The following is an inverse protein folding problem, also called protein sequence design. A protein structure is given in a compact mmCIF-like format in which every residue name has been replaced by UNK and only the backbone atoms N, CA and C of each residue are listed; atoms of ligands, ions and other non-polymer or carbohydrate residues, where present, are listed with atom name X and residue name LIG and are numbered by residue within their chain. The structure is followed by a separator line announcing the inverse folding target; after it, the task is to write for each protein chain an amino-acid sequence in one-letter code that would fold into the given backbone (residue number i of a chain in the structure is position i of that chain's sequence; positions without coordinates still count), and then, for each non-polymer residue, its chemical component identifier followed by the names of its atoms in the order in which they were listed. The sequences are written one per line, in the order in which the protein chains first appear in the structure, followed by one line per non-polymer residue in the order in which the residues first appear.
data_IF_396387412965
#
_entry.id   IF_396387412965
#
_cell.length_a   1.000
_cell.length_b   1.000
_cell.length_c   1.000
_cell.angle_alpha   90.00
_cell.angle_beta   90.00
_cell.angle_gamma   90.00
#
_symmetry.space_group_name_H-M   'P 1'
#
loop_
_entity.id
_entity.type
_entity.pdbx_description
1 polymer ?
#
# COMPACT_ATOMS: atom_id res chain seq x y z
N UNK A 1 -9.67 -12.65 -9.02
CA UNK A 1 -8.92 -12.02 -8.11
C UNK A 1 -8.47 -12.40 -6.81
N UNK A 2 -7.39 -12.53 -6.57
CA UNK A 2 -6.75 -13.46 -5.71
C UNK A 2 -7.42 -12.43 -4.21
N UNK A 3 -8.19 -12.99 -3.27
CA UNK A 3 -8.87 -12.44 -1.73
C UNK A 3 -7.57 -11.91 -0.98
N UNK A 4 -7.46 -11.06 -0.42
CA UNK A 4 -6.91 -10.70 0.70
C UNK A 4 -7.69 -10.32 1.99
N UNK A 5 -6.83 -10.88 2.63
CA UNK A 5 -7.66 -10.95 4.16
C UNK A 5 -6.38 -10.85 5.51
N UNK A 6 -6.56 -9.75 6.02
CA UNK A 6 -5.72 -8.66 6.96
C UNK A 6 -6.50 -9.27 8.17
N UNK A 7 -4.98 -10.29 9.27
CA UNK A 7 -5.47 -10.86 10.49
C UNK A 7 -4.46 -9.77 11.36
N UNK A 8 -5.37 -8.94 11.99
CA UNK A 8 -4.86 -8.22 13.27
C UNK A 8 -4.69 -9.01 14.31
N UNK A 9 -3.26 -9.36 14.67
CA UNK A 9 -3.35 -10.44 15.35
C UNK A 9 -2.30 -9.67 17.11
N UNK A 10 -2.26 -8.22 16.72
CA UNK A 10 -1.75 -7.55 17.75
C UNK A 10 -2.71 -6.07 18.04
N UNK A 11 -2.58 -5.24 19.10
CA UNK A 11 -2.96 -4.00 19.20
C UNK A 11 -1.14 -3.29 19.36
N UNK A 12 -0.63 -4.12 20.33
CA UNK A 12 0.77 -3.87 20.29
C UNK A 12 1.85 -3.73 19.36
N UNK A 13 2.22 -2.80 20.10
CA UNK A 13 3.69 -2.31 19.03
C UNK A 13 4.77 -1.78 19.92
N UNK A 14 5.79 -2.44 19.31
CA UNK A 14 7.23 -2.11 20.27
C UNK A 14 7.86 -0.75 19.72
N UNK A 15 7.16 -0.32 18.59
CA UNK A 15 7.78 1.32 18.05
C UNK A 15 6.56 2.06 18.02
N UNK A 16 6.67 3.60 18.18
CA UNK A 16 5.70 4.59 17.95
C UNK A 16 6.24 5.62 16.44
N UNK A 17 6.45 4.76 15.27
CA UNK A 17 6.49 5.53 14.35
C UNK A 17 5.57 7.05 13.80
N UNK A 18 6.23 8.17 13.93
CA UNK A 18 5.56 9.40 14.18
C UNK A 18 4.30 9.81 12.92
N UNK A 19 4.04 8.85 11.60
CA UNK A 19 3.31 8.71 10.80
C UNK A 19 2.11 7.62 11.28
N UNK A 20 2.46 6.84 11.89
CA UNK A 20 1.56 5.90 12.31
C UNK A 20 -0.04 5.77 12.37
N UNK A 21 -0.65 5.24 11.62
CA UNK A 21 -2.33 5.57 11.38
C UNK A 21 -2.83 4.68 12.52
N UNK A 22 -2.32 4.16 13.29
CA UNK A 22 -2.98 3.10 14.49
C UNK A 22 -2.60 3.72 15.59
N UNK A 23 -3.51 4.78 15.97
CA UNK A 23 -3.23 6.27 16.87
C UNK A 23 -3.87 5.73 18.36
N UNK A 24 -5.09 4.66 18.43
CA UNK A 24 -5.29 4.48 19.36
C UNK A 24 -4.97 2.24 19.51
N UNK A 25 -3.59 2.54 20.03
CA UNK A 25 -3.28 0.91 20.92
C UNK A 25 -3.52 0.86 21.99
N UNK A 26 -4.07 -0.38 22.12
CA UNK A 26 -4.71 -1.16 23.16
C UNK A 26 -3.43 -2.35 23.82
N UNK A 27 -3.92 -3.28 24.66
CA UNK A 27 -2.97 -4.64 24.89
C UNK A 27 -3.89 -5.71 24.25
N UNK A 28 -4.53 -5.53 23.34
CA UNK A 28 -5.50 -6.81 23.16
C UNK A 28 -4.55 -7.22 22.27
N UNK A 29 -4.73 -9.43 22.17
CA UNK A 29 -4.32 -9.86 21.16
C UNK A 29 -5.23 -10.90 20.86
N UNK A 30 -5.43 -10.98 19.52
CA UNK A 30 -6.28 -12.60 19.07
C UNK A 30 -5.37 -13.78 19.28
N UNK A 31 -6.72 -14.31 19.96
CA UNK A 31 -6.60 -16.09 20.38
C UNK A 31 -6.14 -17.15 19.03
N UNK A 32 -5.89 -17.96 18.75
CA UNK A 32 -5.43 -19.31 17.92
C UNK A 32 -6.90 -19.41 17.26
N UNK A 33 -7.53 -19.72 18.36
CA UNK A 33 -8.65 -20.16 18.13
C UNK A 33 -9.55 -19.28 16.97
N UNK A 34 -9.61 -17.98 17.71
CA UNK A 34 -10.56 -16.57 16.69
C UNK A 34 -9.37 -16.62 15.06
N UNK A 35 -8.36 -16.88 15.20
CA UNK A 35 -7.39 -16.60 14.16
C UNK A 35 -7.61 -18.21 13.11
N UNK A 36 -7.91 -19.07 13.58
CA UNK A 36 -8.53 -20.20 13.10
C UNK A 36 -9.89 -20.17 12.33
N UNK A 37 -10.82 -19.59 13.62
CA UNK A 37 -12.17 -19.82 12.94
C UNK A 37 -12.37 -18.22 11.51
N UNK A 38 -11.53 -17.66 11.81
CA UNK A 38 -11.58 -16.75 10.99
C UNK A 38 -10.67 -16.87 8.81
N UNK A 39 -9.84 -18.03 9.40
CA UNK A 39 -9.14 -18.59 8.40
C UNK A 39 -10.12 -19.84 7.31
N UNK A 40 -10.86 -20.90 8.24
CA UNK A 40 -11.99 -21.37 7.96
C UNK A 40 -13.16 -20.68 7.57
N UNK A 41 -13.53 -19.47 7.79
CA UNK A 41 -14.59 -18.99 7.04
C UNK A 41 -13.90 -18.40 5.54
N UNK A 42 -12.80 -17.66 5.92
CA UNK A 42 -12.72 -17.50 4.56
C UNK A 42 -11.93 -17.78 3.38
N UNK A 43 -11.63 -19.34 3.73
CA UNK A 43 -11.09 -20.39 2.87
C UNK A 43 -12.49 -21.16 2.61
N UNK A 44 -13.55 -21.36 3.21
CA UNK A 44 -15.00 -22.03 3.10
C UNK A 44 -15.50 -20.94 1.77
N UNK A 45 -15.65 -19.44 1.64
CA UNK A 45 -16.38 -18.72 1.23
C UNK A 45 -15.32 -19.03 -0.20
N UNK A 46 -13.84 -18.70 -0.08
CA UNK A 46 -12.69 -19.56 -1.38
C UNK A 46 -13.65 -20.50 -2.01
N UNK A 47 -13.88 -22.14 -1.20
CA UNK A 47 -14.22 -22.55 -2.21
C UNK A 47 -15.24 -23.06 -2.42
N UNK A 48 -16.73 -21.91 -1.74
CA UNK A 48 -17.94 -21.59 -2.04
C UNK A 48 -17.89 -20.91 -3.90
N UNK A 49 -17.51 -20.20 -3.82
CA UNK A 49 -17.03 -19.20 -4.90
C UNK A 49 -15.91 -19.68 -6.00
N UNK A 50 -15.14 -20.74 -6.01
CA UNK A 50 -13.71 -21.57 -6.68
C UNK A 50 -12.98 -20.08 -6.96
N UNK A 51 -12.55 -20.22 -6.10
CA UNK A 51 -11.31 -18.89 -6.56
C UNK A 51 -9.96 -20.06 -6.68
N UNK A 52 -10.13 -19.07 -7.80
CA UNK A 52 -8.42 -20.32 -8.50
C UNK A 52 -7.01 -19.60 -8.14
N UNK A 53 -6.95 -18.80 -7.52
CA UNK A 53 -6.20 -17.31 -6.97
C UNK A 53 -6.07 -17.68 -5.40
N UNK A 54 -6.79 -18.15 -4.45
CA UNK A 54 -7.09 -18.45 -3.12
C UNK A 54 -7.05 -17.68 -2.15
N UNK A 55 -6.50 -17.80 -0.98
CA UNK A 55 -6.59 -16.28 -0.39
C UNK A 55 -5.21 -16.10 0.38
N UNK A 56 -5.12 -14.85 0.62
CA UNK A 56 -3.86 -14.17 0.94
C UNK A 56 -4.41 -13.96 2.47
N UNK A 57 -3.59 -13.93 3.52
CA UNK A 57 -3.81 -13.81 4.65
C UNK A 57 -2.55 -13.16 5.10
N UNK A 58 -2.65 -12.08 5.46
CA UNK A 58 -1.46 -10.73 6.04
C UNK A 58 -1.43 -10.93 7.47
N UNK A 59 -0.77 -11.62 7.98
CA UNK A 59 -0.38 -11.31 9.65
C UNK A 59 0.33 -10.07 9.88
N UNK A 60 -0.92 -9.12 10.34
CA UNK A 60 -0.72 -8.14 10.64
C UNK A 60 -0.77 -7.45 12.61
N UNK A 61 -0.89 -6.08 12.24
CA UNK A 61 -1.20 -5.37 13.58
C UNK A 61 -0.19 -4.34 13.94
N UNK A 62 -0.08 -3.93 15.67
CA UNK A 62 0.61 -3.17 15.75
C UNK A 62 2.45 -3.92 15.45
N UNK A 63 2.92 -4.66 15.83
CA UNK A 63 3.69 -5.32 15.38
C UNK A 63 3.64 -7.17 15.83
N UNK A 64 3.38 -7.51 14.64
CA UNK A 64 2.94 -8.92 14.21
C UNK A 64 4.09 -9.91 14.80
N UNK A 65 5.50 -10.03 15.22
CA UNK A 65 6.73 -10.48 15.75
C UNK A 65 6.20 -10.48 17.17
N UNK A 66 5.31 -9.39 18.14
CA UNK A 66 5.14 -9.94 19.54
C UNK A 66 4.55 -11.02 19.53
N UNK A 67 3.73 -11.32 18.39
CA UNK A 67 2.58 -12.73 18.38
C UNK A 67 3.37 -13.89 17.57
N UNK A 68 4.53 -13.98 17.51
CA UNK A 68 5.24 -14.73 17.33
C UNK A 68 5.21 -16.26 16.91
N UNK A 69 4.60 -17.03 18.33
CA UNK A 69 3.96 -18.24 18.57
C UNK A 69 2.85 -18.67 17.95
N UNK A 70 2.18 -17.61 18.05
CA UNK A 70 0.49 -17.43 17.17
C UNK A 70 1.03 -17.65 16.15
N UNK A 71 1.79 -17.19 15.35
CA UNK A 71 2.15 -16.90 13.92
C UNK A 71 2.29 -18.46 13.84
N UNK A 72 3.53 -19.26 14.51
CA UNK A 72 4.06 -20.67 14.05
C UNK A 72 3.01 -21.55 14.45
N UNK A 73 2.23 -21.32 15.15
CA UNK A 73 0.96 -22.11 15.68
C UNK A 73 -0.05 -22.11 14.10
N UNK A 74 -0.52 -21.16 13.71
CA UNK A 74 -1.42 -20.61 13.44
C UNK A 74 -1.01 -21.15 11.79
N UNK A 75 0.31 -20.67 11.34
CA UNK A 75 0.66 -21.07 9.47
C UNK A 75 0.84 -22.85 9.88
N UNK A 76 1.52 -23.69 11.05
CA UNK A 76 1.85 -24.97 11.09
C UNK A 76 0.37 -25.56 11.32
N UNK A 77 -1.07 -25.45 11.50
CA UNK A 77 -2.05 -25.86 11.32
C UNK A 77 -2.65 -25.50 9.97
N UNK A 78 -2.72 -24.16 9.37
CA UNK A 78 -2.85 -23.99 7.71
C UNK A 78 -2.57 -25.17 6.93
N UNK A 79 -1.07 -25.26 6.50
CA UNK A 79 -0.41 -26.05 5.78
C UNK A 79 -0.60 -27.42 6.41
N UNK A 80 -1.49 -28.09 7.43
CA UNK A 80 -1.62 -29.24 7.40
C UNK A 80 -2.69 -29.16 7.41
N UNK A 81 -3.72 -28.69 7.46
CA UNK A 81 -5.32 -28.84 7.49
C UNK A 81 -6.22 -28.32 6.26
N UNK A 82 -5.33 -27.65 5.02
CA UNK A 82 -5.71 -27.10 4.44
C UNK A 82 -5.13 -26.96 2.91
N UNK A 83 -5.31 -27.84 1.97
CA UNK A 83 -4.62 -27.98 0.97
C UNK A 83 -5.30 -28.20 -0.41
N UNK A 84 -6.49 -27.85 -0.17
CA UNK A 84 -7.01 -27.61 -1.64
C UNK A 84 -7.77 -26.06 -1.61
N UNK A 85 -7.38 -25.25 -1.08
CA UNK A 85 -7.63 -24.24 -1.23
C UNK A 85 -6.15 -23.41 -1.09
N UNK A 86 -5.13 -22.85 -2.23
CA UNK A 86 -4.35 -21.89 -2.10
C UNK A 86 -4.22 -20.82 -1.01
N UNK A 87 -3.19 -20.88 0.53
CA UNK A 87 -3.29 -20.01 1.08
C UNK A 87 -1.85 -19.45 1.64
N UNK A 88 -2.08 -18.16 0.84
CA UNK A 88 -0.13 -17.51 1.06
C UNK A 88 -0.53 -16.80 2.16
N UNK A 89 0.82 -16.97 3.19
CA UNK A 89 1.01 -16.57 4.53
C UNK A 89 1.64 -14.97 4.37
N UNK A 90 1.65 -14.13 4.57
CA UNK A 90 2.50 -13.16 4.40
C UNK A 90 2.44 -11.97 5.87
N UNK A 91 3.98 -11.49 6.44
CA UNK A 91 3.85 -11.10 7.69
C UNK A 91 4.34 -9.67 7.10
N UNK A 92 3.61 -8.57 7.39
CA UNK A 92 4.14 -7.38 7.63
C UNK A 92 5.32 -6.75 9.14
N UNK A 93 6.37 -6.86 9.24
CA UNK A 93 6.80 -6.79 9.91
C UNK A 93 7.95 -5.12 10.43
N UNK A 94 8.43 -4.16 11.13
CA UNK A 94 9.19 -3.59 11.44
C UNK A 94 10.52 -4.01 11.43
N UNK A 95 10.91 -5.34 11.82
CA UNK A 95 11.94 -6.60 11.35
C UNK A 95 12.75 -5.94 12.72
N UNK A 96 12.25 -5.59 13.96
CA UNK A 96 13.34 -5.01 15.22
C UNK A 96 13.24 -6.21 15.89
N UNK A 97 12.37 -6.86 15.84
CA UNK A 97 12.24 -8.67 16.77
C UNK A 97 12.66 -9.54 15.82
N UNK A 98 13.34 -9.44 14.74
CA UNK A 98 14.21 -10.89 14.03
C UNK A 98 15.02 -10.76 14.59
N UNK A 99 15.21 -11.83 15.77
CA UNK A 99 16.24 -12.88 16.61
C UNK A 99 16.19 -13.97 15.59
N UNK A 100 17.46 -14.57 16.33
CA UNK A 100 17.94 -16.05 15.58
C UNK A 100 17.18 -16.93 15.46
N UNK A 101 16.07 -17.06 16.79
CA UNK A 101 15.10 -18.15 16.48
C UNK A 101 14.44 -17.76 15.33
N UNK A 102 13.34 -17.11 15.19
CA UNK A 102 12.81 -16.53 14.22
C UNK A 102 13.49 -16.59 12.97
N UNK A 103 14.56 -15.94 12.68
CA UNK A 103 15.40 -16.12 11.45
C UNK A 103 15.43 -17.74 10.82
N UNK A 104 15.71 -18.67 12.01
CA UNK A 104 15.75 -20.09 11.31
C UNK A 104 14.56 -20.78 11.53
N UNK A 105 13.66 -19.87 11.74
CA UNK A 105 12.08 -20.51 11.30
C UNK A 105 11.89 -20.10 10.18
N UNK A 106 11.88 -18.81 10.29
CA UNK A 106 11.77 -18.49 8.64
C UNK A 106 12.36 -18.98 7.37
N UNK A 107 13.48 -19.10 7.77
CA UNK A 107 14.50 -19.65 6.68
C UNK A 107 14.02 -21.07 6.38
N UNK A 108 13.68 -21.77 7.36
CA UNK A 108 12.81 -23.25 7.56
C UNK A 108 11.85 -23.15 6.36
N UNK A 109 11.01 -22.23 6.62
CA UNK A 109 9.59 -22.17 6.04
C UNK A 109 9.42 -21.28 4.67
N UNK A 110 10.53 -20.93 4.20
CA UNK A 110 10.67 -19.49 3.02
C UNK A 110 10.04 -19.77 1.87
N UNK A 111 9.52 -21.01 1.67
CA UNK A 111 8.58 -21.23 0.18
C UNK A 111 7.19 -21.27 0.61
N UNK A 112 6.78 -21.31 1.60
CA UNK A 112 5.60 -21.01 2.40
C UNK A 112 5.02 -20.06 3.34
N UNK A 113 6.09 -19.07 3.51
CA UNK A 113 5.84 -18.14 4.18
C UNK A 113 5.78 -16.78 3.61
N UNK A 114 5.59 -15.42 3.48
CA UNK A 114 6.31 -14.26 3.02
C UNK A 114 6.54 -13.31 3.95
N UNK A 115 7.91 -12.32 4.08
CA UNK A 115 7.69 -11.49 5.44
C UNK A 115 8.08 -10.23 4.49
N UNK A 116 7.31 -8.90 4.37
CA UNK A 116 7.94 -8.09 3.85
C UNK A 116 8.14 -6.91 5.69
N UNK A 117 9.45 -6.34 5.11
CA UNK A 117 9.76 -5.42 6.02
C UNK A 117 9.95 -3.88 5.72
N UNK A 118 9.58 -3.08 7.05
CA UNK A 118 9.04 -2.13 6.73
C UNK A 118 11.02 -1.64 7.16
N UNK A 119 10.92 -0.51 5.82
CA UNK A 119 12.73 0.38 6.26
C UNK A 119 12.47 1.71 5.17
N UNK A 120 12.76 2.99 6.17
CA UNK A 120 11.98 4.16 5.41
C UNK A 120 13.33 4.85 5.36
N UNK A 121 14.49 5.01 4.92
CA UNK A 121 15.38 5.57 4.82
C UNK A 121 16.94 4.53 5.69
N UNK A 122 18.10 5.61 5.18
CA UNK A 122 19.06 5.57 6.35
C UNK A 122 18.48 5.58 7.28
N UNK A 123 19.70 5.40 8.72
CA UNK A 123 19.60 5.25 9.99
C UNK A 123 18.90 6.59 10.38
N UNK A 124 19.55 8.04 10.35
CA UNK A 124 18.58 9.16 10.50
C UNK A 124 17.53 9.34 10.08
N UNK A 125 17.17 8.98 8.86
CA UNK A 125 15.65 8.96 8.36
C UNK A 125 14.59 7.72 9.29
N UNK A 126 15.25 6.48 9.23
CA UNK A 126 14.72 5.60 10.11
C UNK A 126 14.24 5.89 11.51
N UNK A 127 15.50 6.76 12.25
CA UNK A 127 15.32 7.13 13.16
C UNK A 127 13.83 8.22 13.71
N UNK A 128 14.41 9.13 12.57
CA UNK A 128 13.30 10.36 12.78
C UNK A 128 11.55 9.41 12.09
N UNK A 129 11.80 8.46 11.74
CA UNK A 129 10.47 8.14 11.39
C UNK A 129 10.23 7.16 12.04
N UNK A 130 10.58 6.12 12.98
CA UNK A 130 10.39 4.48 13.43
C UNK A 130 10.82 4.77 14.73
N UNK A 131 11.69 5.53 15.69
CA UNK A 131 12.88 5.48 16.47
C UNK A 131 13.38 4.36 16.69
N UNK A 132 14.07 3.88 15.66
CA UNK A 132 15.19 2.59 15.49
C UNK A 132 16.28 2.82 14.28
N UNK A 133 17.15 2.35 13.96
CA UNK A 133 18.23 2.49 13.03
C UNK A 133 17.84 1.73 11.84
N UNK A 134 18.19 1.88 10.22
CA UNK A 134 18.29 0.59 9.48
C UNK A 134 19.35 -0.02 9.62
N UNK A 135 20.46 0.00 10.40
CA UNK A 135 21.76 -0.54 10.15
C UNK A 135 21.61 -1.74 11.80
N UNK A 136 20.16 -1.49 12.36
CA UNK A 136 20.12 -2.55 12.93
C UNK A 136 19.45 -3.84 12.56
N UNK A 137 18.50 -3.53 11.67
CA UNK A 137 17.31 -4.39 10.63
C UNK A 137 18.31 -5.13 9.93
N UNK A 138 17.77 -6.66 10.29
CA UNK A 138 18.69 -8.08 9.45
C UNK A 138 17.94 -7.83 8.14
N UNK A 139 17.95 -6.86 7.13
CA UNK A 139 17.78 -6.72 5.74
C UNK A 139 18.09 -7.51 4.77
N UNK A 140 19.81 -7.82 5.10
CA UNK A 140 20.18 -8.77 4.36
C UNK A 140 19.82 -10.47 4.54
N UNK A 141 19.38 -10.53 5.65
CA UNK A 141 18.69 -11.90 6.21
C UNK A 141 17.28 -11.96 5.17
N UNK A 142 16.50 -11.02 4.95
CA UNK A 142 14.97 -11.10 4.61
C UNK A 142 15.49 -11.20 3.15
N UNK A 143 16.54 -10.64 2.63
CA UNK A 143 16.79 -10.48 1.03
C UNK A 143 16.97 -11.73 0.75
N UNK A 144 18.05 -12.26 1.44
CA UNK A 144 18.56 -13.45 0.99
C UNK A 144 17.79 -14.62 1.45
N UNK A 145 17.07 -14.82 2.03
CA UNK A 145 15.94 -15.63 2.70
C UNK A 145 14.68 -15.52 1.49
N UNK A 146 14.42 -14.28 1.38
CA UNK A 146 13.23 -13.99 0.45
C UNK A 146 13.77 -13.33 -0.97
N UNK A 147 14.42 -13.67 -1.42
CA UNK A 147 14.52 -12.53 -2.87
C UNK A 147 13.48 -12.17 -3.68
N UNK A 148 12.32 -12.60 -3.74
CA UNK A 148 11.08 -12.06 -4.54
C UNK A 148 10.83 -11.04 -4.36
N UNK A 149 10.93 -10.46 -2.30
CA UNK A 149 10.26 -9.73 -1.94
C UNK A 149 10.94 -8.24 -2.13
N UNK A 150 10.37 -7.46 -0.98
CA UNK A 150 10.77 -6.19 -0.95
C UNK A 150 10.18 -5.89 -0.17
N UNK A 151 11.17 -4.92 0.47
CA UNK A 151 10.93 -3.78 1.72
C UNK A 151 10.06 -2.31 0.92
N UNK A 152 9.72 -2.49 2.42
CA UNK A 152 8.40 -1.44 1.98
C UNK A 152 8.90 -0.25 2.88
N UNK A 153 9.21 0.79 1.98
CA UNK A 153 9.43 2.25 2.33
C UNK A 153 8.24 3.31 2.69
N UNK A 154 8.28 4.35 3.75
CA UNK A 154 7.16 4.98 3.67
C UNK A 154 8.09 6.29 4.13
N UNK A 155 7.31 7.02 3.16
CA UNK A 155 7.91 8.78 3.10
C UNK A 155 6.99 9.49 4.71
N UNK A 156 7.19 10.04 5.13
CA UNK A 156 6.70 11.21 6.13
C UNK A 156 6.67 12.78 5.79
N UNK A 157 6.31 13.44 6.24
CA UNK A 157 6.55 14.72 5.77
C UNK A 157 8.00 15.54 6.03
N UNK A 158 8.46 14.69 7.18
CA UNK A 158 10.06 14.92 7.54
C UNK A 158 10.87 14.74 6.56
N UNK A 159 10.78 13.03 6.35
CA UNK A 159 11.71 12.46 5.48
C UNK A 159 11.57 12.66 3.60
N UNK A 160 10.02 13.35 3.65
CA UNK A 160 9.97 13.39 1.98
C UNK A 160 11.11 14.35 1.08
N UNK A 161 11.62 15.18 1.51
CA UNK A 161 12.60 16.03 0.63
C UNK A 161 14.01 15.35 0.25
N UNK A 162 14.60 13.89 1.45
CA UNK A 162 15.23 12.73 1.13
C UNK A 162 14.63 11.70 0.19
N UNK A 163 13.17 11.37 -0.29
CA UNK A 163 12.71 9.72 -0.71
C UNK A 163 13.30 9.81 -1.47
N UNK A 164 13.91 10.38 -2.64
CA UNK A 164 14.65 9.82 -3.58
C UNK A 164 16.16 9.34 -3.33
N UNK A 165 17.18 10.04 -2.44
CA UNK A 165 18.31 9.91 -1.37
C UNK A 165 18.38 8.39 -1.01
N UNK A 166 17.39 8.34 -0.25
CA UNK A 166 16.85 7.01 0.59
C UNK A 166 16.71 5.92 -0.18
N UNK A 167 15.64 6.09 -1.22
CA UNK A 167 15.62 5.03 -2.14
C UNK A 167 16.51 4.51 -3.20
N UNK A 168 17.04 5.26 -3.67
CA UNK A 168 18.22 4.80 -4.58
C UNK A 168 19.35 4.45 -3.52
N UNK A 169 19.96 4.59 -2.74
CA UNK A 169 20.97 4.36 -1.87
C UNK A 169 20.34 2.75 -1.26
N UNK A 170 19.13 2.51 -1.73
CA UNK A 170 19.00 0.91 -1.33
C UNK A 170 18.71 0.18 -2.25
N UNK A 171 18.48 0.86 -3.90
CA UNK A 171 18.78 -0.10 -4.75
C UNK A 171 20.26 0.13 -5.43
N UNK A 172 21.40 1.21 -5.02
CA UNK A 172 22.88 0.62 -4.59
C UNK A 172 23.30 -0.24 -4.28
N UNK A 173 22.87 -0.75 -2.93
CA UNK A 173 22.86 -1.94 -2.14
C UNK A 173 22.37 -2.94 -2.77
N UNK A 174 21.70 -3.09 -3.82
CA UNK A 174 21.20 -4.20 -4.65
C UNK A 174 19.95 -4.40 -4.23
N UNK A 175 19.24 -3.66 -3.16
CA UNK A 175 17.85 -4.08 -2.46
C UNK A 175 16.71 -3.48 -3.64
N UNK A 176 15.34 -4.46 -3.39
CA UNK A 176 14.33 -3.55 -4.09
C UNK A 176 13.35 -3.07 -3.06
N UNK A 177 12.93 -1.74 -3.24
CA UNK A 177 12.14 -1.45 -2.40
C UNK A 177 10.88 -0.81 -2.79
N UNK A 178 9.72 -0.97 -2.70
CA UNK A 178 8.50 0.10 -2.68
C UNK A 178 7.81 1.28 -1.81
N UNK A 179 8.70 1.92 -2.60
CA UNK A 179 8.20 3.31 -1.87
C UNK A 179 7.76 3.77 -1.83
N UNK A 180 6.68 5.19 -1.26
CA UNK A 180 5.64 5.75 -1.25
C UNK A 180 5.20 6.76 -0.08
N UNK A 181 4.68 7.77 -0.01
CA UNK A 181 4.04 8.59 0.71
C UNK A 181 3.07 8.23 2.01
N UNK A 182 3.74 8.15 3.09
CA UNK A 182 2.66 8.26 4.28
C UNK A 182 1.12 8.82 3.84
N UNK A 183 0.68 7.61 4.68
CA UNK A 183 -1.49 8.12 4.17
C UNK A 183 -1.65 8.42 5.84
N UNK A 184 -2.60 9.14 5.71
CA UNK A 184 -3.58 9.81 7.30
C UNK A 184 -2.09 10.84 7.95
N UNK A 185 -1.25 11.29 7.48
CA UNK A 185 -0.61 12.39 7.83
C UNK A 185 -1.21 13.95 7.17
N UNK A 186 -0.68 15.16 7.64
CA UNK A 186 -1.52 16.54 7.35
C UNK A 186 -0.64 16.81 6.35
N UNK A 187 -0.33 16.75 5.35
CA UNK A 187 0.12 17.13 4.03
C UNK A 187 0.09 18.65 3.73
N UNK A 188 1.06 19.57 3.83
CA UNK A 188 0.81 21.01 3.51
C UNK A 188 0.90 21.08 2.07
N UNK A 189 0.38 22.38 1.74
CA UNK A 189 0.55 23.33 0.53
C UNK A 189 2.27 23.07 0.29
N UNK A 190 2.51 22.61 -0.87
CA UNK A 190 4.23 22.95 -1.55
C UNK A 190 4.86 21.35 -0.94
N UNK A 191 4.32 20.19 -0.19
CA UNK A 191 4.84 19.42 -0.26
C UNK A 191 4.49 18.52 -1.68
N UNK A 192 3.49 18.83 -2.57
CA UNK A 192 3.37 17.92 -3.71
C UNK A 192 4.73 18.36 -4.16
N UNK A 193 5.27 19.62 -4.73
CA UNK A 193 6.16 20.10 -5.11
C UNK A 193 7.52 19.85 -4.82
N UNK A 194 7.51 19.56 -3.82
CA UNK A 194 9.33 18.60 -2.96
C UNK A 194 8.99 17.62 -3.59
N UNK A 195 7.52 16.06 -3.74
CA UNK A 195 7.44 15.15 -3.74
C UNK A 195 7.54 14.86 -5.20
N UNK A 196 7.09 16.20 -6.29
CA UNK A 196 7.33 15.92 -7.38
C UNK A 196 8.86 15.94 -8.30
N UNK A 197 9.78 16.75 -7.15
CA UNK A 197 10.81 16.58 -7.78
C UNK A 197 12.12 15.32 -7.00
N UNK A 198 11.72 14.93 -6.07
CA UNK A 198 12.20 13.61 -5.98
C UNK A 198 11.41 12.14 -6.36
N UNK A 199 10.65 12.67 -6.63
CA UNK A 199 10.18 11.50 -8.19
C UNK A 199 10.69 11.55 -9.89
N UNK A 200 10.74 12.69 -9.75
CA UNK A 200 11.10 13.14 -10.78
C UNK A 200 13.08 12.65 -11.20
N UNK A 201 14.09 12.57 -9.71
CA UNK A 201 15.41 11.85 -9.34
C UNK A 201 14.81 10.49 -9.78
N UNK A 202 14.14 10.05 -9.11
CA UNK A 202 13.98 8.22 -9.25
C UNK A 202 13.66 8.01 -10.55
N UNK A 203 12.91 9.06 -11.41
CA UNK A 203 12.49 8.45 -12.61
C UNK A 203 13.85 8.47 -14.02
N UNK A 204 14.76 9.77 -13.26
CA UNK A 204 15.65 9.90 -14.65
C UNK A 204 16.96 8.61 -13.75
N UNK A 205 16.97 8.38 -12.35
CA UNK A 205 17.92 7.28 -11.74
C UNK A 205 17.39 6.30 -12.57
N UNK A 206 15.97 5.76 -12.93
CA UNK A 206 15.49 4.32 -14.02
C UNK A 206 15.51 4.12 -14.66
N UNK A 207 15.65 5.85 -16.02
CA UNK A 207 16.17 6.12 -17.14
C UNK A 207 17.64 5.94 -17.38
N UNK A 208 18.73 5.96 -16.49
CA UNK A 208 19.90 5.55 -16.44
C UNK A 208 20.30 4.28 -16.23
N UNK A 209 19.73 3.56 -15.35
CA UNK A 209 19.70 2.17 -14.61
C UNK A 209 18.76 1.24 -15.31
N UNK A 210 18.82 0.55 -16.22
CA UNK A 210 17.98 0.12 -16.81
C UNK A 210 17.21 -1.23 -16.23
N UNK A 211 18.63 -2.02 -15.97
CA UNK A 211 18.67 -2.96 -15.01
C UNK A 211 17.89 -2.89 -13.67
N UNK A 212 17.26 -2.00 -12.91
CA UNK A 212 16.88 -1.64 -11.63
C UNK A 212 15.42 -1.96 -12.25
N UNK A 213 14.82 -2.64 -11.47
CA UNK A 213 13.26 -2.77 -11.39
C UNK A 213 12.59 -1.73 -10.46
N UNK A 214 11.62 -0.76 -11.61
CA UNK A 214 11.42 0.58 -10.74
C UNK A 214 9.77 0.02 -9.95
N UNK A 215 9.90 0.77 -8.99
CA UNK A 215 8.88 0.49 -8.06
C UNK A 215 7.27 0.67 -8.39
N UNK A 216 6.31 -0.45 -8.06
CA UNK A 216 4.64 -0.66 -8.51
C UNK A 216 4.31 1.11 -9.12
N UNK A 217 5.10 2.17 -8.29
CA UNK A 217 4.12 3.27 -8.75
C UNK A 217 4.70 3.77 -10.06
N UNK A 218 5.78 3.88 -10.82
CA UNK A 218 6.63 3.87 -11.69
C UNK A 218 6.03 2.52 -12.77
N UNK A 219 5.52 1.55 -12.42
CA UNK A 219 5.02 0.66 -13.49
C UNK A 219 3.75 0.72 -13.81
N UNK A 220 2.82 1.26 -13.00
CA UNK A 220 1.63 1.87 -12.95
C UNK A 220 1.10 2.60 -14.38
N UNK A 221 -0.19 1.41 -15.18
CA UNK A 221 -0.47 2.41 -16.19
C UNK A 221 -1.91 2.83 -15.90
N UNK A 222 -2.25 3.16 -14.95
CA UNK A 222 -3.58 3.65 -14.69
C UNK A 222 -3.61 4.16 -15.84
N UNK A 223 -3.15 5.19 -16.11
CA UNK A 223 -3.48 6.58 -17.16
C UNK A 223 -4.04 5.89 -18.63
N UNK A 224 -3.52 4.79 -18.96
CA UNK A 224 -4.67 3.84 -19.72
C UNK A 224 -5.97 4.10 -19.90
N UNK A 225 -6.31 4.57 -18.97
CA UNK A 225 -7.98 4.61 -18.62
C UNK A 225 -8.14 6.31 -19.16
N UNK A 226 -7.08 6.95 -19.11
CA UNK A 226 -7.59 7.97 -20.09
C UNK A 226 -7.97 7.94 -21.49
N UNK A 227 -7.95 6.69 -22.02
CA UNK A 227 -8.06 6.50 -23.43
C UNK A 227 -9.62 5.99 -23.86
N UNK A 228 -9.93 5.68 -22.03
CA UNK A 228 -11.46 4.62 -22.30
C UNK A 228 -12.23 5.54 -21.78
N UNK A 229 -14.19 5.00 -22.45
CA UNK A 229 -14.59 5.52 -21.97
C UNK A 229 -15.77 4.89 -20.49
N UNK A 230 -14.66 4.72 -20.17
CA UNK A 230 -15.81 4.12 -19.04
C UNK A 230 -15.87 4.53 -18.04
N UNK A 231 -17.38 4.82 -17.20
CA UNK A 231 -17.44 6.08 -16.40
C UNK A 231 -16.91 6.20 -15.17
N UNK A 232 -16.84 7.44 -14.63
CA UNK A 232 -15.55 7.72 -13.47
C UNK A 232 -15.90 6.78 -12.25
N UNK A 233 -17.41 6.80 -11.82
CA UNK A 233 -17.57 5.91 -10.71
C UNK A 233 -16.77 4.66 -10.48
N UNK A 234 -15.98 4.49 -11.89
CA UNK A 234 -15.45 2.96 -11.81
C UNK A 234 -14.07 3.61 -11.31
N UNK A 235 -13.62 4.81 -10.95
CA UNK A 235 -12.24 4.67 -10.58
C UNK A 235 -11.86 5.40 -9.15
N UNK A 236 -13.37 5.13 -8.50
CA UNK A 236 -13.90 6.14 -7.17
C UNK A 236 -12.80 5.08 -5.87
N UNK A 237 -12.45 4.34 -6.10
CA UNK A 237 -11.87 3.27 -5.01
C UNK A 237 -10.62 2.68 -5.26
N UNK A 238 -9.17 2.93 -4.59
CA UNK A 238 -7.95 2.62 -4.87
C UNK A 238 -8.09 1.08 -4.84
N UNK A 239 -8.53 0.25 -4.00
CA UNK A 239 -8.67 -1.29 -3.59
C UNK A 239 -9.91 -1.72 -3.42
N UNK A 240 -9.74 -3.16 -3.26
CA UNK A 240 -11.35 -3.67 -2.96
C UNK A 240 -11.95 -3.71 -2.34
N UNK A 241 -11.45 -2.67 -1.28
CA UNK A 241 -12.25 -2.77 0.20
C UNK A 241 -13.46 -2.90 0.15
N UNK A 242 -14.20 -4.32 1.66
CA UNK A 242 -15.10 -4.57 1.64
C UNK A 242 -15.55 -5.61 0.50
N UNK A 243 -15.02 -5.86 -0.45
CA UNK A 243 -15.48 -6.98 -1.14
C UNK A 243 -14.08 -7.98 -1.64
N UNK A 244 -12.98 -8.09 -1.71
CA UNK A 244 -11.82 -8.88 -2.14
C UNK A 244 -11.17 -8.22 -1.56
N UNK A 245 -10.77 -7.67 -0.15
CA UNK A 245 -9.88 -6.95 0.55
C UNK A 245 -10.77 -6.82 1.69
N UNK A 246 -10.32 -7.56 2.56
CA UNK A 246 -11.30 -7.53 4.49
C UNK A 246 -9.96 -7.14 5.23
N UNK A 247 -10.21 -7.08 6.42
CA UNK A 247 -9.44 -7.38 7.91
C UNK A 247 -10.58 -7.94 8.84
N UNK A 248 -9.98 -8.19 9.75
CA UNK A 248 -10.10 -8.62 10.98
C UNK A 248 -9.55 -8.06 12.26
N UNK A 249 -10.39 -7.46 13.50
CA UNK A 249 -9.20 -7.17 14.49
C UNK A 249 -9.31 -8.46 15.15
N UNK A 250 -8.64 -7.90 16.10
CA UNK A 250 -8.39 -8.56 17.91
C UNK A 250 -9.91 -9.77 18.25
N UNK A 251 -10.59 -9.16 18.36
CA UNK A 251 -11.80 -9.70 18.42
C UNK A 251 -12.80 -10.65 17.51
N UNK A 252 -12.28 -10.74 16.61
CA UNK A 252 -12.72 -11.68 15.20
C UNK A 252 -13.97 -10.55 14.27
N UNK A 253 -13.95 -9.66 14.90
CA UNK A 253 -15.23 -8.72 14.03
C UNK A 253 -14.64 -8.37 12.76
N UNK A 254 -15.32 -8.64 11.46
CA UNK A 254 -14.79 -8.06 10.07
C UNK A 254 -15.32 -6.71 9.85
N UNK A 255 -14.04 -6.24 8.90
CA UNK A 255 -14.02 -4.71 8.60
C UNK A 255 -14.04 -4.78 6.90
N UNK A 256 -14.43 -3.42 6.49
CA UNK A 256 -14.20 -3.56 4.93
C UNK A 256 -12.93 -3.73 4.99
N UNK A 257 -11.94 -2.84 5.64
CA UNK A 257 -10.23 -3.20 5.58
C UNK A 257 -9.65 -2.45 7.33
N UNK A 258 -8.34 -2.87 6.63
CA UNK A 258 -7.70 -2.69 8.67
C UNK A 258 -7.55 -0.98 8.45
N UNK A 259 -7.94 0.37 7.95
CA UNK A 259 -8.19 1.22 8.23
C UNK A 259 -9.77 1.59 9.09
N UNK A 260 -10.90 0.35 9.11
CA UNK A 260 -12.23 0.43 9.61
C UNK A 260 -12.03 0.20 11.42
N UNK A 261 -10.45 -0.50 11.43
CA UNK A 261 -10.10 -1.16 12.63
C UNK A 261 -10.49 0.16 13.66
N UNK A 262 -11.07 -0.57 15.24
CA UNK A 262 -11.02 0.85 16.48
C UNK A 262 -9.63 1.14 16.50
N UNK A 263 -8.58 0.28 16.44
CA UNK A 263 -7.12 1.21 17.00
C UNK A 263 -6.81 2.15 16.20
N UNK A 264 -7.40 2.23 14.78
CA UNK A 264 -7.02 3.52 13.52
C UNK A 264 -7.91 5.02 14.08
N UNK A 265 -9.37 4.65 14.69
CA UNK A 265 -10.04 6.18 15.15
C UNK A 265 -10.44 6.10 15.74
N UNK A 266 -10.66 4.69 17.42
CA UNK A 266 -10.78 5.02 18.45
C UNK A 266 -12.48 4.69 18.42
N UNK A 267 -13.14 4.45 17.36
CA UNK A 267 -14.76 4.18 17.47
C UNK A 267 -14.86 2.68 18.01
N UNK A 268 -15.32 2.15 18.57
CA UNK A 268 -16.18 0.53 18.96
C UNK A 268 -17.32 0.09 17.91
N UNK A 269 -17.93 1.01 17.73
CA UNK A 269 -19.24 1.26 16.94
C UNK A 269 -19.22 1.41 15.52
N UNK A 270 -18.29 1.36 15.31
CA UNK A 270 -18.21 2.06 13.44
C UNK A 270 -18.43 0.89 12.26
N UNK A 271 -18.80 -0.03 12.82
CA UNK A 271 -19.43 -1.28 11.96
C UNK A 271 -21.10 -0.69 11.81
N UNK A 272 -21.88 0.20 12.81
CA UNK A 272 -22.84 0.55 12.73
C UNK A 272 -22.74 1.72 11.53
N UNK A 273 -22.12 2.54 11.81
CA UNK A 273 -21.65 3.69 10.76
C UNK A 273 -21.50 2.78 8.81
N UNK A 274 -21.11 1.84 8.67
CA UNK A 274 -20.43 1.29 7.74
C UNK A 274 -21.99 0.49 7.07
N UNK A 275 -23.11 0.09 8.39
CA UNK A 275 -23.72 -1.30 7.57
C UNK A 275 -24.78 -0.84 6.89
N UNK A 276 -24.87 0.82 6.31
CA UNK A 276 -25.90 0.95 5.00
C UNK A 276 -24.89 1.04 3.66
N UNK A 277 -23.78 0.99 3.58
CA UNK A 277 -22.66 1.27 2.87
C UNK A 277 -22.50 -0.09 2.16
N UNK A 278 -23.07 -0.47 0.73
CA UNK A 278 -22.25 -0.87 -0.52
C UNK A 278 -21.19 -0.96 -0.75
N UNK A 279 -20.26 -1.76 -0.20
CA UNK A 279 -18.67 -1.66 -0.55
C UNK A 279 -18.61 -1.75 -2.27
N UNK A 280 -19.49 -2.82 -2.45
CA UNK A 280 -19.54 -2.82 -3.87
C UNK A 280 -20.21 -1.84 -5.18
N UNK A 281 -20.53 -1.22 -4.47
CA UNK A 281 -21.42 0.08 -5.18
C UNK A 281 -19.92 1.25 -5.43
N UNK A 282 -19.34 1.20 -6.43
CA UNK A 282 -18.37 2.10 -6.45
C UNK A 282 -18.77 4.17 -6.90
N UNK A 283 -20.00 4.09 -7.20
CA UNK A 283 -20.56 5.10 -6.89
C UNK A 283 -20.62 5.51 -5.35
N UNK A 284 -20.86 5.08 -4.31
CA UNK A 284 -20.83 5.30 -2.73
C UNK A 284 -19.76 6.23 -2.33
N UNK A 285 -18.25 6.26 -3.24
CA UNK A 285 -17.23 6.43 -2.74
C UNK A 285 -16.32 7.87 -3.10
N UNK A 286 -17.32 8.70 -3.89
CA UNK A 286 -17.16 9.88 -4.77
C UNK A 286 -18.07 11.22 -4.29
N UNK A 287 -17.79 11.87 -3.94
CA UNK A 287 -18.42 13.51 -4.26
C UNK A 287 -18.47 14.38 -5.23
N UNK A 288 -19.76 14.85 -5.36
CA UNK A 288 -19.86 16.18 -6.57
C UNK A 288 -18.74 16.56 -7.05
N UNK A 289 -17.83 17.22 -5.90
CA UNK A 289 -16.92 17.84 -6.74
C UNK A 289 -15.65 17.33 -7.32
N UNK A 290 -15.47 16.35 -6.62
CA UNK A 290 -14.74 15.44 -7.37
C UNK A 290 -14.96 14.03 -8.77
N UNK A 291 -16.15 14.34 -8.44
CA UNK A 291 -16.88 13.59 -9.93
C UNK A 291 -17.03 14.53 -10.97
N UNK A 292 -16.07 15.79 -10.86
CA UNK A 292 -16.24 16.81 -12.13
C UNK A 292 -14.80 17.08 -12.48
N UNK A 293 -14.11 16.75 -11.31
CA UNK A 293 -12.90 16.70 -11.54
C UNK A 293 -12.21 16.24 -12.94
N UNK A 294 -11.08 17.03 -13.71
CA UNK A 294 -10.61 16.47 -14.82
C UNK A 294 -9.48 15.70 -14.34
N UNK A 295 -8.76 15.57 -13.29
CA UNK A 295 -8.08 14.22 -13.36
C UNK A 295 -8.30 12.94 -12.62
N UNK A 296 -9.95 12.99 -12.51
CA UNK A 296 -10.27 11.74 -11.56
C UNK A 296 -9.85 10.33 -11.63
N UNK A 297 -9.80 9.88 -13.17
CA UNK A 297 -9.74 8.56 -13.35
C UNK A 297 -7.85 8.53 -13.21
N UNK A 298 -7.50 9.46 -12.82
CA UNK A 298 -5.92 9.36 -11.84
C UNK A 298 -5.74 9.09 -10.38
N UNK A 299 -7.04 10.07 -10.00
CA UNK A 299 -7.26 9.94 -8.11
C UNK A 299 -8.08 9.05 -7.67
N UNK A 300 -7.14 7.70 -7.55
CA UNK A 300 -7.81 7.06 -6.72
C UNK A 300 -7.80 7.08 -5.20
N UNK A 301 -8.69 7.23 -4.34
CA UNK A 301 -8.61 7.21 -3.12
C UNK A 301 -8.89 6.41 -2.62
N UNK A 302 -7.91 6.23 -0.92
CA UNK A 302 -9.01 5.10 -0.08
C UNK A 302 -9.73 5.71 0.88
N UNK A 303 -10.93 4.78 0.65
CA UNK A 303 -12.41 5.20 1.22
C UNK A 303 -12.11 5.36 3.06
N UNK A 304 -11.05 4.62 3.09
CA UNK A 304 -11.03 3.92 5.44
C UNK A 304 -10.50 5.54 5.23
N UNK A 305 -9.49 6.21 5.01
CA UNK A 305 -8.80 7.07 4.83
C UNK A 305 -9.68 8.29 4.95
N UNK A 306 -10.95 8.66 3.59
CA UNK A 306 -11.86 9.32 3.94
C UNK A 306 -12.39 9.28 4.82
N UNK A 307 -12.74 8.22 5.09
CA UNK A 307 -13.97 8.05 6.76
C UNK A 307 -13.00 8.84 7.39
N UNK A 308 -11.18 7.97 8.11
CA UNK A 308 -11.13 8.26 9.07
C UNK A 308 -10.85 10.40 9.13
N UNK A 309 -10.48 10.72 8.27
CA UNK A 309 -10.07 11.83 8.14
C UNK A 309 -11.59 13.08 7.76
N UNK A 310 -12.44 12.52 7.39
CA UNK A 310 -13.20 13.48 6.98
C UNK A 310 -14.88 13.09 7.44
N UNK A 311 -15.00 12.12 7.91
CA UNK A 311 -16.18 11.34 8.96
C UNK A 311 -16.73 10.56 7.63
N UNK A 312 -16.38 10.67 6.36
CA UNK A 312 -17.50 10.15 5.58
C UNK A 312 -16.37 9.09 4.01
N UNK A 313 -16.79 7.94 3.92
CA UNK A 313 -16.13 7.13 2.80
C UNK A 313 -16.05 7.90 1.12
N UNK A 314 -16.81 8.96 1.25
CA UNK A 314 -17.21 9.60 -0.67
C UNK A 314 -15.72 11.06 -0.26
N UNK A 315 -16.05 11.44 1.11
CA UNK A 315 -14.76 13.01 0.75
C UNK A 315 -14.24 13.08 1.18
N UNK A 316 -13.24 12.88 -0.28
CA UNK A 316 -11.44 12.61 -0.29
C UNK A 316 -10.77 13.89 0.29
N UNK A 317 -9.86 13.21 1.14
CA UNK A 317 -8.50 14.40 1.48
C UNK A 317 -8.16 15.17 0.31
N UNK A 318 -8.17 16.54 -0.02
CA UNK A 318 -7.64 17.22 -1.03
C UNK A 318 -6.42 17.53 -1.17
N UNK A 319 -6.19 17.40 0.43
CA UNK A 319 -4.58 18.20 0.64
C UNK A 319 -3.70 16.61 -0.49
N UNK A 320 -4.13 15.94 -0.36
CA UNK A 320 -3.51 14.52 -1.11
C UNK A 320 -3.37 15.10 -2.81
N UNK A 321 -4.08 15.92 -3.30
CA UNK A 321 -4.81 16.44 -4.66
C UNK A 321 -3.00 16.61 -5.26
N UNK A 322 -2.26 17.42 -4.99
CA UNK A 322 -1.16 17.79 -4.85
C UNK A 322 0.17 16.83 -5.24
N UNK A 323 -0.42 15.23 -4.26
CA UNK A 323 0.09 14.19 -4.01
C UNK A 323 0.40 13.63 -5.93
N UNK A 324 -0.82 13.39 -5.84
CA UNK A 324 -1.50 12.74 -7.50
C UNK A 324 -0.96 13.18 -8.25
N UNK A 325 -1.08 14.94 -8.79
CA UNK A 325 -0.68 15.46 -9.60
C UNK A 325 0.63 15.83 -10.33
N UNK A 326 1.86 15.32 -8.75
CA UNK A 326 3.03 14.85 -8.95
C UNK A 326 3.12 13.79 -9.40
N UNK A 327 2.61 12.57 -8.53
CA UNK A 327 2.71 10.82 -9.26
C UNK A 327 2.29 11.17 -10.48
N UNK A 328 1.37 11.51 -11.18
CA UNK A 328 0.80 11.22 -12.86
C UNK A 328 1.31 12.09 -13.17
N UNK A 329 2.38 13.05 -13.25
CA UNK A 329 3.33 14.25 -14.28
C UNK A 329 3.96 13.51 -14.21
N UNK A 330 5.30 13.15 -13.10
CA UNK A 330 6.26 12.52 -13.55
C UNK A 330 6.37 11.39 -13.99
N UNK A 331 5.12 10.39 -13.78
CA UNK A 331 5.05 8.56 -14.12
C UNK A 331 4.96 8.96 -15.13
N UNK A 332 4.23 9.72 -16.27
CA UNK A 332 3.77 10.05 -17.21
C UNK A 332 5.36 10.56 -18.55
N UNK A 333 5.40 11.58 -17.52
CA UNK A 333 7.20 12.22 -18.25
C UNK A 333 8.04 11.24 -18.09
N UNK A 334 8.38 9.91 -17.06
CA UNK A 334 8.83 9.17 -17.01
C UNK A 334 8.60 8.00 -18.31
N UNK A 335 7.48 7.61 -18.65
CA UNK A 335 6.81 6.42 -19.38
C UNK A 335 7.26 7.30 -21.29
N UNK A 336 7.23 8.49 -21.38
CA UNK A 336 6.91 9.15 -22.76
C UNK A 336 8.94 9.21 -22.89
N UNK A 337 9.65 9.77 -22.28
CA UNK A 337 11.07 9.43 -21.88
C UNK A 337 11.17 8.23 -22.10
N UNK A 338 10.95 6.92 -21.76
CA UNK A 338 11.51 6.01 -21.83
C UNK A 338 11.14 5.34 -22.81
N UNK A 339 9.83 5.29 -23.56
CA UNK A 339 9.26 4.84 -24.88
C UNK A 339 9.77 5.35 -26.08
N UNK A 340 9.98 6.91 -26.04
CA UNK A 340 10.63 7.55 -26.98
C UNK A 340 12.14 7.14 -27.68
N UNK A 341 12.53 6.73 -26.59
CA UNK A 341 13.91 6.20 -26.78
C UNK A 341 14.64 4.90 -27.96
N UNK A 342 12.82 4.16 -27.99
CA UNK A 342 12.86 2.75 -28.77
C UNK A 342 11.57 3.63 -30.09
N UNK A 343 11.47 4.67 -30.11
CA UNK A 343 10.15 4.58 -30.73
C UNK A 343 10.15 4.39 -32.10
N UNK A 344 11.09 3.77 -33.00
CA UNK A 344 10.98 3.18 -34.15
C UNK A 344 10.22 1.58 -34.39
N UNK A 345 10.41 1.16 -32.96
CA UNK A 345 9.97 -0.32 -32.84
C UNK A 345 9.04 -0.86 -31.35
N UNK A 346 8.03 0.33 -31.26
CA UNK A 346 7.26 0.38 -30.43
C UNK A 346 5.88 -0.52 -30.74
N UNK A 347 5.74 -1.53 -29.86
CA UNK A 347 4.38 -2.51 -30.16
C UNK A 347 3.09 -1.84 -30.29
N UNK A 348 2.48 -2.24 -30.28
CA UNK A 348 1.01 -1.38 -30.39
C UNK A 348 0.97 -1.48 -28.96
N UNK A 349 0.90 -2.09 -27.74
CA UNK A 349 0.62 -2.13 -26.29
C UNK A 349 1.47 -0.25 -26.12
N UNK A 350 2.73 -0.40 -26.47
CA UNK A 350 3.93 0.39 -26.25
C UNK A 350 3.29 2.00 -26.93
N UNK A 351 2.71 2.20 -27.77
CA UNK A 351 2.17 2.92 -28.38
C UNK A 351 0.79 2.97 -27.96
N UNK A 352 0.09 2.51 -27.68
CA UNK A 352 -1.23 2.55 -26.64
C UNK A 352 -0.93 3.61 -25.37
N UNK A 353 0.16 2.94 -24.91
CA UNK A 353 0.86 3.82 -23.09
C UNK A 353 1.82 4.94 -23.53
N UNK A 354 2.20 5.32 -24.81
CA UNK A 354 2.79 6.36 -25.18
C UNK A 354 1.18 7.43 -25.22
N UNK A 355 1.18 7.00 -25.70
CA UNK A 355 -0.54 8.08 -26.23
C UNK A 355 -1.50 8.20 -25.03
N UNK A 356 -1.49 7.44 -23.96
CA UNK A 356 -1.94 7.84 -22.45
C UNK A 356 -1.21 8.66 -21.62
N UNK A 357 0.04 8.36 -21.75
CA UNK A 357 1.27 9.32 -21.41
C UNK A 357 1.31 10.61 -21.87
N UNK A 358 1.24 10.84 -22.89
CA UNK A 358 1.14 12.48 -23.80
C UNK A 358 -0.29 13.16 -22.75
N UNK A 359 -1.33 12.44 -23.33
CA UNK A 359 -2.67 12.80 -22.20
C UNK A 359 -2.79 13.22 -21.05
N UNK A 360 -2.13 12.21 -20.30
CA UNK A 360 -2.27 12.18 -19.18
C UNK A 360 -1.11 13.29 -18.70
N UNK A 361 0.46 13.67 -18.94
CA UNK A 361 0.92 14.59 -19.01
C UNK A 361 0.28 16.35 -19.40
N UNK A 362 -0.36 16.17 -20.46
CA UNK A 362 -1.29 17.31 -20.73
C UNK A 362 -2.38 17.94 -19.87
N UNK A 363 -2.98 16.91 -19.25
CA UNK A 363 -3.86 17.43 -18.51
C UNK A 363 -3.56 17.19 -17.36
N UNK A 364 -2.62 17.29 -16.51
CA UNK A 364 -1.74 17.83 -15.39
C UNK A 364 -1.48 18.89 -15.48
N UNK A 365 -0.95 19.27 -16.77
CA UNK A 365 -0.23 20.87 -16.82
C UNK A 365 -1.44 21.88 -16.68
N UNK A 366 -2.74 21.01 -17.75
CA UNK A 366 -4.10 21.83 -17.89
C UNK A 366 -4.57 21.97 -16.54
N UNK A 367 -4.90 20.94 -15.31
CA UNK A 367 -5.55 21.04 -14.31
C UNK A 367 -4.66 22.27 -13.80
N UNK A 368 -2.97 22.26 -13.67
CA UNK A 368 -2.45 23.04 -12.78
C UNK A 368 -2.59 24.19 -13.05
N UNK A 369 -2.85 24.99 -14.69
CA UNK A 369 -2.78 26.33 -14.39
C UNK A 369 -4.59 26.74 -14.78
N UNK A 370 -5.35 25.93 -14.72
CA UNK A 370 -6.96 25.76 -13.86
C UNK A 370 -6.58 26.27 -12.43
N UNK A 371 -6.01 25.26 -11.75
CA UNK A 371 -6.01 25.32 -10.50
C UNK A 371 -5.62 26.65 -10.11
N UNK A 372 -4.47 26.84 -10.43
CA UNK A 372 -3.61 28.33 -9.66
C UNK A 372 -4.50 29.75 -10.74
N UNK A 373 -4.76 29.49 -12.10
CA UNK A 373 -5.52 30.70 -11.93
C UNK A 373 -7.13 31.20 -11.38
N UNK A 374 -7.48 29.83 -9.98
CA UNK A 374 -8.83 30.06 -9.60
C UNK A 374 -8.47 30.73 -7.65
N UNK A 375 -6.83 30.40 -8.06
CA UNK A 375 -6.99 30.91 -6.22
C UNK A 375 -5.90 31.88 -6.05
N UNK A 376 -5.45 32.46 -7.52
CA UNK A 376 -4.57 33.95 -7.47
C UNK A 376 -5.53 34.69 -7.70
#
# INVERSE_FOLDING_TARGET
MQKICILVLTHRCNLNCIYCYQKHKTAKDMSLETAKDIIETEVRQARALKEEDGVRFNLFGGEPLLRFDLIKELCQWVWKTIDDVKCEMVITTNGTLLDDDKKQWLAAHKDRIHLIMSVDGKDDVQECNRGCHSSDLPIEFVLKTMPKRFLSMTASRQSLPRFADDLIYFYEQGYRVEGKPAQGIDWQEGDGKIYEVQLARIANYYLEHPEVTPTFLFKDASFIQLLGSEPNEKYAKMCDAGVTFVAYDVDGKRYPCHHFIPNVHGKEDILEDLKNIDFSDTSRFIDDECMKCDILKLCRTCCGRNYNERGDVRFRDRRTCQMVLAESRVISSYQIKKLMRNRDRLTSKELLMLKAAVKCYQLCCDFERKFYARNG
#
